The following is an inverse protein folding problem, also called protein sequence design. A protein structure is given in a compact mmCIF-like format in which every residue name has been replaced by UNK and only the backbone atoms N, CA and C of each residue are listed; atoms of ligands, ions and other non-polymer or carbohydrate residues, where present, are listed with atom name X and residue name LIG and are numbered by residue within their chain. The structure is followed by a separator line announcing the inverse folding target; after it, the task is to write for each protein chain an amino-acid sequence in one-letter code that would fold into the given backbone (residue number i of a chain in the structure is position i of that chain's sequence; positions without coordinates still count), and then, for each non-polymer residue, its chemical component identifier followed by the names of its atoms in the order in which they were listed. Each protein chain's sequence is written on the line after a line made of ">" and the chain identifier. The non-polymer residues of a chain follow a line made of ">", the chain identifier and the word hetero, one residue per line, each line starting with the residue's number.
data_IF_268404815252
#
_entry.id   IF_268404815252
#
_cell.length_a   1.000
_cell.length_b   1.000
_cell.length_c   1.000
_cell.angle_alpha   90.00
_cell.angle_beta   90.00
_cell.angle_gamma   90.00
#
_symmetry.space_group_name_H-M   'P 1'
#
loop_
_entity.id
_entity.type
_entity.pdbx_description
1 polymer ?
#
# COMPACT_ATOMS: atom_id res chain seq x y z
N UNK A 1 -21.63 5.54 17.70
CA UNK A 1 -21.74 7.10 17.75
C UNK A 1 -20.52 7.55 17.96
N UNK A 2 -19.72 7.71 17.07
CA UNK A 2 -18.16 8.21 17.40
C UNK A 2 -18.35 9.84 17.78
N UNK A 3 -19.22 10.48 18.07
CA UNK A 3 -19.61 12.00 18.04
C UNK A 3 -19.23 12.39 20.01
N UNK A 4 -18.69 11.44 20.55
CA UNK A 4 -17.93 12.64 22.25
C UNK A 4 -16.76 13.02 21.84
N UNK A 5 -17.53 14.18 21.43
CA UNK A 5 -16.55 15.59 21.36
C UNK A 5 -15.13 15.57 22.77
N UNK A 6 -14.27 16.18 22.42
CA UNK A 6 -13.32 16.96 23.09
C UNK A 6 -13.92 18.55 23.23
N UNK A 7 -14.29 18.73 23.89
CA UNK A 7 -14.97 20.45 24.02
C UNK A 7 -14.04 21.41 24.29
N UNK A 8 -12.66 21.18 23.39
CA UNK A 8 -11.81 22.58 23.32
C UNK A 8 -12.34 23.31 21.69
N UNK A 9 -12.79 22.70 21.05
CA UNK A 9 -13.02 23.86 19.77
C UNK A 9 -12.49 23.53 18.71
N UNK A 10 -11.12 22.61 18.79
CA UNK A 10 -10.84 22.00 17.85
C UNK A 10 -11.42 20.79 17.14
N UNK A 11 -11.20 20.58 15.88
CA UNK A 11 -11.72 20.07 14.80
C UNK A 11 -11.09 18.31 15.63
N UNK A 12 -12.02 17.05 15.97
CA UNK A 12 -11.15 16.05 16.00
C UNK A 12 -10.80 15.42 14.80
N UNK A 13 -10.21 14.89 14.96
CA UNK A 13 -9.49 13.65 13.45
C UNK A 13 -9.96 12.87 13.39
N UNK A 14 -11.50 12.22 14.57
CA UNK A 14 -12.23 11.27 14.17
C UNK A 14 -13.70 12.09 13.63
N UNK A 15 -13.35 13.08 12.88
CA UNK A 15 -14.43 13.74 12.25
C UNK A 15 -14.25 13.44 10.62
N UNK A 16 -13.50 13.20 10.81
CA UNK A 16 -12.82 13.05 9.05
C UNK A 16 -13.25 11.89 8.61
N UNK A 17 -13.31 11.72 7.04
CA UNK A 17 -13.78 10.16 6.63
C UNK A 17 -12.12 9.57 6.71
N UNK A 18 -11.98 8.65 7.14
CA UNK A 18 -10.78 7.30 7.15
C UNK A 18 -9.52 8.03 6.26
N UNK A 19 -9.95 8.16 4.86
CA UNK A 19 -8.46 8.43 4.51
C UNK A 19 -7.82 10.06 4.50
N UNK A 20 -8.96 10.88 4.91
CA UNK A 20 -8.36 12.58 5.36
C UNK A 20 -7.90 12.51 6.48
N UNK A 21 -8.57 11.55 7.56
CA UNK A 21 -7.96 11.73 8.72
C UNK A 21 -6.38 10.63 8.78
N UNK A 22 -6.24 9.48 7.93
CA UNK A 22 -4.99 9.06 7.26
C UNK A 22 -3.94 10.40 6.53
N UNK A 23 -4.18 10.85 5.86
CA UNK A 23 -3.49 12.03 5.50
C UNK A 23 -2.72 12.74 5.90
N UNK A 24 -3.19 13.06 7.34
CA UNK A 24 -2.50 14.19 8.70
C UNK A 24 -1.45 13.38 8.64
N UNK A 25 -1.82 12.09 9.35
CA UNK A 25 -0.63 11.22 9.51
C UNK A 25 0.88 10.84 8.31
N UNK A 26 0.23 10.55 7.48
CA UNK A 26 1.08 10.06 6.60
C UNK A 26 1.74 11.41 5.69
N UNK A 27 1.65 12.52 6.46
CA UNK A 27 2.45 13.83 6.18
C UNK A 27 3.65 14.03 6.39
N UNK A 28 3.54 12.87 7.32
CA UNK A 28 5.27 11.92 7.94
C UNK A 28 5.61 10.70 8.05
N UNK A 29 4.46 9.72 8.40
CA UNK A 29 4.17 8.44 8.67
C UNK A 29 3.92 7.65 7.30
N UNK A 30 4.41 8.23 6.26
CA UNK A 30 4.52 7.27 4.69
C UNK A 30 5.80 7.53 3.91
N UNK A 31 6.01 6.51 3.03
CA UNK A 31 6.94 7.01 2.21
C UNK A 31 5.85 7.10 0.70
N UNK A 32 6.28 8.77 0.52
CA UNK A 32 5.22 8.93 -0.86
C UNK A 32 6.18 10.39 -1.50
N UNK A 33 5.99 9.63 -2.99
CA UNK A 33 7.05 10.88 -3.56
C UNK A 33 6.05 12.30 -3.78
N UNK A 34 6.83 12.83 -3.82
CA UNK A 34 6.68 14.59 -3.83
C UNK A 34 6.15 15.10 -5.53
N UNK A 35 5.07 15.13 -5.45
CA UNK A 35 4.83 15.63 -7.24
C UNK A 35 5.23 16.84 -7.40
N UNK A 36 4.96 18.07 -6.18
CA UNK A 36 4.92 19.41 -6.28
C UNK A 36 5.39 19.76 -4.67
N UNK A 37 6.38 20.65 -4.61
CA UNK A 37 7.33 20.52 -3.21
C UNK A 37 5.97 21.96 -2.81
N UNK A 38 5.25 22.34 -3.58
CA UNK A 38 5.18 23.50 -3.09
C UNK A 38 3.85 23.69 -1.89
N UNK A 39 3.61 22.29 -1.19
CA UNK A 39 1.81 21.78 -0.78
C UNK A 39 2.12 22.49 0.60
N UNK A 40 1.19 23.35 1.02
CA UNK A 40 0.90 23.95 2.10
C UNK A 40 -0.47 23.02 2.64
N UNK A 41 -0.20 23.14 4.06
CA UNK A 41 -1.79 22.51 4.85
C UNK A 41 -2.93 23.42 4.63
N UNK A 42 -3.82 22.54 4.21
CA UNK A 42 -5.35 23.12 3.90
C UNK A 42 -5.10 23.05 2.52
N UNK A 43 -4.03 22.71 1.71
CA UNK A 43 -4.28 22.29 0.53
C UNK A 43 -4.95 20.76 0.24
N UNK A 44 -5.47 20.61 -1.26
CA UNK A 44 -5.86 18.95 -1.64
C UNK A 44 -4.19 18.61 -1.68
N UNK A 45 -3.89 17.51 -0.61
CA UNK A 45 -3.12 16.37 -0.80
C UNK A 45 -2.58 15.93 -2.02
N UNK A 46 -3.91 15.29 -3.00
CA UNK A 46 -3.82 14.80 -4.16
C UNK A 46 -2.60 15.75 -5.29
N UNK A 47 -2.74 16.84 -4.99
CA UNK A 47 -2.34 17.93 -5.80
C UNK A 47 -1.12 17.76 -6.26
N UNK A 48 -0.43 17.53 -4.95
CA UNK A 48 0.96 17.39 -4.49
C UNK A 48 2.03 16.22 -3.60
N UNK A 49 1.21 15.10 -3.50
CA UNK A 49 1.89 14.40 -2.78
C UNK A 49 0.98 12.77 -3.66
N UNK A 50 2.19 11.62 -3.93
CA UNK A 50 1.19 10.48 -4.46
C UNK A 50 1.39 8.99 -3.66
N UNK A 51 0.69 9.22 -2.63
CA UNK A 51 0.83 7.86 -1.66
C UNK A 51 1.02 6.40 -2.39
N UNK A 52 0.62 5.96 -2.78
CA UNK A 52 0.98 5.10 -3.36
C UNK A 52 1.90 4.68 -4.49
N UNK A 53 2.61 5.97 -5.05
CA UNK A 53 3.59 5.89 -6.44
C UNK A 53 4.82 5.28 -5.61
N UNK A 54 5.35 5.14 -4.45
CA UNK A 54 6.58 4.53 -3.76
C UNK A 54 6.53 3.06 -4.41
N UNK A 55 5.53 2.43 -4.50
CA UNK A 55 5.59 0.74 -4.68
C UNK A 55 5.41 0.84 -6.56
N UNK A 56 5.62 1.75 -7.35
CA UNK A 56 6.32 1.86 -8.04
C UNK A 56 7.78 1.75 -8.53
N UNK A 57 8.36 2.11 -7.68
CA UNK A 57 9.51 2.45 -7.41
C UNK A 57 10.19 1.14 -7.17
N UNK A 58 11.13 1.01 -5.89
CA UNK A 58 11.60 -0.15 -5.33
C UNK A 58 10.54 -0.57 -4.16
N UNK A 59 9.75 -1.01 -5.10
CA UNK A 59 8.34 -1.33 -3.98
C UNK A 59 8.98 -1.73 -2.60
N UNK A 60 8.70 -1.05 -1.63
CA UNK A 60 9.73 -1.94 -0.09
C UNK A 60 8.51 -2.60 0.47
N UNK A 61 7.15 -3.10 0.29
CA UNK A 61 6.26 -4.29 0.68
C UNK A 61 6.32 -5.25 0.05
N UNK A 62 6.11 -6.59 0.26
CA UNK A 62 5.45 -7.45 -0.25
C UNK A 62 4.60 -7.71 -0.60
N UNK A 63 4.03 -8.57 -1.03
CA UNK A 63 2.70 -8.52 -1.72
C UNK A 63 1.48 -8.15 -0.39
N UNK A 64 1.75 -8.80 0.26
CA UNK A 64 0.51 -8.64 1.57
C UNK A 64 0.65 -7.63 2.46
N UNK A 65 1.57 -6.87 1.85
CA UNK A 65 2.12 -5.23 2.33
C UNK A 65 2.73 -4.83 3.78
N UNK A 66 3.78 -6.73 4.44
CA UNK A 66 4.59 -6.33 5.30
C UNK A 66 5.92 -5.80 4.17
N UNK A 67 6.68 -4.96 5.31
CA UNK A 67 7.88 -4.07 5.25
C UNK A 67 9.00 -5.10 4.46
N UNK A 68 9.73 -4.69 3.66
CA UNK A 68 10.98 -5.90 2.88
C UNK A 68 12.17 -4.96 3.17
N UNK A 69 11.96 -3.64 3.28
CA UNK A 69 13.67 -2.37 3.88
C UNK A 69 12.66 -1.46 4.60
N UNK A 70 13.38 -0.18 4.51
CA UNK A 70 12.95 0.54 5.39
C UNK A 70 11.45 1.19 4.44
N UNK A 71 10.45 1.28 5.41
CA UNK A 71 9.31 2.11 5.05
C UNK A 71 8.73 2.56 6.47
N UNK A 72 7.34 2.79 6.25
CA UNK A 72 6.64 3.44 7.58
C UNK A 72 5.42 2.64 7.31
N UNK A 73 4.31 3.50 8.36
CA UNK A 73 3.48 2.70 8.50
C UNK A 73 2.15 3.25 7.41
N UNK A 74 2.71 3.69 6.60
CA UNK A 74 1.65 3.38 5.13
C UNK A 74 1.14 2.10 4.74
N UNK A 75 1.93 1.20 5.55
CA UNK A 75 1.39 -0.19 5.09
C UNK A 75 0.00 -0.81 5.61
N UNK A 76 -0.24 0.36 7.29
CA UNK A 76 -1.48 -0.17 7.28
C UNK A 76 -2.78 0.14 6.55
N UNK A 77 -2.61 0.89 5.18
CA UNK A 77 -3.71 0.58 3.77
C UNK A 77 -3.77 -1.63 3.31
N UNK A 78 -2.45 -1.73 4.07
CA UNK A 78 -3.20 -3.35 3.50
C UNK A 78 -3.91 -3.98 4.66
N UNK A 79 -4.18 -3.59 5.70
CA UNK A 79 -4.55 -4.87 7.30
C UNK A 79 -6.38 -4.66 6.60
N UNK A 80 -6.50 -5.45 7.20
CA UNK A 80 -8.01 -6.13 7.52
C UNK A 80 -8.82 -4.77 7.72
N UNK A 81 -8.28 -4.41 8.94
CA UNK A 81 -8.96 -3.61 9.79
C UNK A 81 -9.02 -1.91 8.94
N UNK A 82 -7.92 -1.72 7.98
CA UNK A 82 -8.15 -0.65 7.00
C UNK A 82 -9.22 -0.85 6.26
N UNK A 83 -9.12 -2.11 5.59
CA UNK A 83 -9.79 -2.55 4.19
C UNK A 83 -11.47 -2.58 4.10
N UNK A 84 -11.79 -3.29 5.39
CA UNK A 84 -12.77 -3.70 5.67
C UNK A 84 -13.67 -3.26 6.94
N UNK A 85 -12.58 -2.35 7.74
CA UNK A 85 -13.36 -1.59 8.63
C UNK A 85 -13.03 -0.24 8.83
N UNK A 86 -12.88 0.73 9.72
CA UNK A 86 -12.73 2.46 9.58
C UNK A 86 -11.88 2.88 10.44
N UNK A 87 -10.62 1.55 10.68
CA UNK A 87 -9.86 1.71 11.97
C UNK A 87 -8.67 3.21 10.58
N UNK A 88 -8.17 3.87 12.17
CA UNK A 88 -7.33 4.91 11.87
C UNK A 88 -5.76 5.26 12.90
N UNK A 89 -4.83 5.78 12.69
CA UNK A 89 -4.02 5.70 13.58
C UNK A 89 -4.71 6.27 14.95
N UNK A 90 -5.85 7.23 14.74
CA UNK A 90 -6.20 7.70 16.20
C UNK A 90 -7.28 6.58 16.68
N UNK A 91 -7.19 5.68 16.21
CA UNK A 91 -7.75 4.51 17.23
C UNK A 91 -7.28 3.40 18.20
N UNK A 92 -5.61 4.04 17.75
CA UNK A 92 -4.68 3.46 18.53
C UNK A 92 -3.48 4.15 19.63
N UNK A 93 -3.54 5.83 18.60
CA UNK A 93 -2.19 6.22 19.22
C UNK A 93 -3.18 7.82 19.06
N UNK A 94 -2.78 8.62 20.56
CA UNK A 94 -3.42 9.51 20.91
C UNK A 94 -2.44 10.49 20.11
N UNK A 95 -2.22 11.74 19.00
CA UNK A 95 -1.58 12.07 18.47
C UNK A 95 -0.81 13.19 19.24
N UNK A 96 -1.35 13.77 20.57
CA UNK A 96 -0.51 14.86 21.46
C UNK A 96 0.22 14.41 22.37
N UNK A 97 -0.37 13.78 22.96
CA UNK A 97 0.55 12.95 23.84
C UNK A 97 1.53 11.64 23.50
N UNK A 98 1.63 11.21 22.25
CA UNK A 98 2.19 10.19 21.93
C UNK A 98 2.19 9.30 22.61
N UNK A 99 1.24 8.60 23.13
CA UNK A 99 0.50 7.44 24.15
C UNK A 99 -0.43 6.75 23.09
N UNK A 100 -0.97 5.81 24.01
CA UNK A 100 -1.61 4.70 23.27
C UNK A 100 -2.95 5.23 24.10
N UNK A 101 -4.39 5.05 23.07
CA UNK A 101 -5.21 5.14 23.73
C UNK A 101 -6.49 4.06 22.76
N UNK A 102 -8.14 3.68 23.29
CA UNK A 102 -8.92 2.59 22.54
C UNK A 102 -9.70 3.68 22.04
N UNK A 103 -10.58 2.64 21.47
CA UNK A 103 -10.83 3.48 20.62
C UNK A 103 -12.02 4.16 21.03
N UNK A 104 -12.24 3.57 22.17
CA UNK A 104 -13.57 5.24 23.01
C UNK A 104 -12.68 6.12 23.43
N UNK A 105 -11.09 6.92 23.32
CA UNK A 105 -10.34 7.39 23.12
C UNK A 105 -9.96 7.63 25.55
N UNK A 106 -9.81 6.18 25.45
CA UNK A 106 -9.55 5.91 27.15
C UNK A 106 -8.02 5.96 26.42
N UNK A 107 -7.10 6.48 27.52
CA UNK A 107 -5.77 6.08 27.89
C UNK A 107 -5.23 4.75 28.19
N UNK A 108 -4.46 4.48 27.37
CA UNK A 108 -4.13 2.57 27.71
C UNK A 108 -2.37 3.19 28.50
N UNK A 109 -2.00 2.06 28.88
CA UNK A 109 -0.80 2.12 29.78
C UNK A 109 0.18 1.55 28.73
N UNK A 110 0.37 1.24 27.84
CA UNK A 110 1.75 1.74 26.76
C UNK A 110 0.98 0.40 25.70
N UNK A 111 2.09 0.42 24.60
CA UNK A 111 1.87 -0.32 23.36
C UNK A 111 1.26 -2.07 23.46
N UNK A 112 1.71 -2.62 24.69
CA UNK A 112 1.56 -3.77 24.73
C UNK A 112 0.18 -3.98 25.78
N UNK A 113 -0.82 -2.76 25.36
CA UNK A 113 -2.12 -3.23 26.05
C UNK A 113 -3.20 -3.37 25.41
N UNK A 114 -3.70 -4.63 25.66
CA UNK A 114 -4.37 -5.40 24.36
C UNK A 114 -6.02 -4.13 24.49
N UNK A 115 -6.43 -3.56 25.40
CA UNK A 115 -7.19 -2.16 24.66
C UNK A 115 -7.54 -1.88 23.46
N UNK A 116 -5.97 -1.56 22.90
CA UNK A 116 -5.97 -1.23 21.46
C UNK A 116 -7.22 -2.07 20.68
N UNK A 117 -7.13 -3.57 20.91
CA UNK A 117 -7.74 -3.91 20.04
C UNK A 117 -9.17 -4.45 20.59
N UNK A 118 -9.18 -4.88 21.73
CA UNK A 118 -10.04 -5.39 22.43
C UNK A 118 -11.69 -4.69 21.92
N UNK A 119 -11.51 -3.23 22.15
CA UNK A 119 -12.93 -2.32 21.36
C UNK A 119 -13.94 -2.96 20.07
N UNK A 120 -13.01 -3.64 19.47
CA UNK A 120 -13.44 -4.32 18.35
C UNK A 120 -13.65 -5.57 18.18
N UNK A 121 -12.38 -6.46 18.97
CA UNK A 121 -12.36 -7.82 19.46
C UNK A 121 -13.12 -8.15 20.32
N UNK A 122 -13.99 -7.81 21.13
CA UNK A 122 -14.54 -7.96 22.27
C UNK A 122 -14.71 -9.69 22.62
N UNK A 123 -14.96 -10.33 21.34
CA UNK A 123 -15.13 -11.81 21.99
C UNK A 123 -13.61 -12.52 22.03
N UNK A 124 -12.37 -11.78 21.44
CA UNK A 124 -11.46 -13.04 21.58
C UNK A 124 -10.52 -12.04 23.26
N UNK A 125 -11.06 -10.89 23.83
CA UNK A 125 -10.81 -10.75 25.22
C UNK A 125 -11.39 -11.35 25.99
N UNK A 126 -12.93 -12.01 26.08
CA UNK A 126 -13.67 -12.93 26.82
C UNK A 126 -12.56 -13.89 27.67
N UNK A 127 -11.80 -14.76 26.99
CA UNK A 127 -11.24 -15.80 27.00
C UNK A 127 -9.94 -15.49 25.90
N UNK A 128 -8.80 -15.05 26.42
CA UNK A 128 -7.62 -14.83 25.41
C UNK A 128 -6.76 -15.74 25.75
N UNK A 129 -6.55 -16.99 26.80
CA UNK A 129 -5.82 -18.26 26.43
C UNK A 129 -6.22 -18.53 25.39
N UNK A 130 -7.96 -19.17 25.41
CA UNK A 130 -8.76 -20.05 24.36
C UNK A 130 -7.92 -19.20 22.94
N UNK A 131 -8.04 -18.38 23.07
CA UNK A 131 -7.47 -17.66 21.07
C UNK A 131 -6.02 -18.30 20.92
N UNK A 132 -5.18 -17.72 22.38
CA UNK A 132 -3.71 -17.13 21.73
C UNK A 132 -3.06 -18.61 22.27
N UNK A 133 -4.02 -19.56 23.49
CA UNK A 133 -2.73 -20.99 23.58
C UNK A 133 -1.71 -20.54 24.29
N UNK A 134 -1.68 -19.69 25.01
CA UNK A 134 -0.69 -18.90 25.94
C UNK A 134 -0.90 -18.83 27.18
N UNK A 135 -0.88 -18.91 28.14
CA UNK A 135 -0.90 -18.59 30.06
C UNK A 135 -1.15 -17.37 30.10
N UNK A 136 -2.33 -16.58 30.50
CA UNK A 136 -2.97 -15.35 30.70
C UNK A 136 -2.11 -14.76 31.24
N UNK A 137 -1.92 -13.05 30.91
CA UNK A 137 -0.99 -12.42 30.94
C UNK A 137 0.87 -12.86 30.89
N UNK A 138 0.58 -13.57 30.00
CA UNK A 138 2.04 -14.31 29.50
C UNK A 138 2.89 -13.22 28.68
N UNK A 139 4.30 -13.41 27.44
CA UNK A 139 3.68 -12.32 26.66
C UNK A 139 3.56 -12.91 25.46
N UNK A 140 2.88 -14.10 25.81
CA UNK A 140 2.16 -14.55 24.06
C UNK A 140 0.79 -14.60 24.28
N UNK A 141 0.67 -14.27 25.49
CA UNK A 141 -0.68 -13.42 25.49
C UNK A 141 -1.20 -12.10 24.99
N UNK A 142 -0.88 -11.21 24.53
CA UNK A 142 -0.77 -10.03 24.50
C UNK A 142 -0.67 -9.72 22.92
N UNK A 143 -1.83 -9.61 22.06
CA UNK A 143 -2.85 -9.14 21.05
C UNK A 143 -1.62 -8.70 19.89
N UNK A 144 -0.47 -7.98 20.34
CA UNK A 144 0.47 -7.01 19.95
C UNK A 144 1.29 -7.85 19.51
N UNK A 145 2.11 -8.78 20.08
CA UNK A 145 3.36 -9.93 20.04
C UNK A 145 2.26 -10.86 18.87
N UNK A 146 1.50 -11.19 18.26
CA UNK A 146 1.35 -12.49 17.30
C UNK A 146 0.69 -11.21 15.74
N UNK A 147 0.15 -10.21 15.87
CA UNK A 147 -0.62 -9.36 15.19
C UNK A 147 0.04 -8.51 14.63
N UNK A 148 0.78 -7.96 15.43
CA UNK A 148 1.83 -6.42 15.18
C UNK A 148 3.51 -7.05 15.68
N UNK A 149 4.02 -7.87 14.53
CA UNK A 149 5.89 -8.79 15.13
C UNK A 149 6.06 -7.96 14.52
N UNK A 150 7.40 -7.79 15.08
CA UNK A 150 8.52 -6.20 14.45
C UNK A 150 8.93 -6.78 13.45
N UNK A 151 9.21 -6.23 12.47
CA UNK A 151 9.15 -6.24 11.31
C UNK A 151 10.31 -4.84 11.31
N UNK A 152 11.98 -5.35 10.96
CA UNK A 152 12.87 -4.88 10.87
C UNK A 152 14.00 -4.98 9.48
N UNK A 153 14.09 -4.37 8.99
CA UNK A 153 15.37 -4.54 7.91
C UNK A 153 16.51 -5.35 9.03
N UNK A 154 17.58 -6.09 8.96
CA UNK A 154 18.26 -6.83 9.66
C UNK A 154 19.32 -5.30 10.09
N UNK A 155 19.70 -4.35 8.89
CA UNK A 155 20.88 -3.55 9.49
C UNK A 155 20.02 -2.11 10.59
N UNK A 156 18.82 -2.34 10.72
CA UNK A 156 18.14 -1.47 11.03
C UNK A 156 17.62 -1.58 12.48
N UNK A 157 16.94 -3.35 12.86
CA UNK A 157 16.86 -4.14 13.45
C UNK A 157 17.85 -3.74 14.84
N UNK A 158 19.12 -4.13 14.30
CA UNK A 158 20.28 -3.58 15.39
C UNK A 158 20.46 -2.89 16.16
N UNK A 159 20.21 -1.55 15.80
CA UNK A 159 20.28 -0.35 16.18
C UNK A 159 18.94 -0.03 16.82
N UNK A 160 17.75 0.02 16.04
CA UNK A 160 16.42 0.43 16.65
C UNK A 160 15.79 -1.11 17.26
N UNK A 161 15.68 -1.91 17.88
CA UNK A 161 14.79 -3.13 18.38
C UNK A 161 13.59 -2.24 18.35
N UNK A 162 12.70 -3.30 18.64
CA UNK A 162 10.96 -2.86 18.86
C UNK A 162 10.92 -1.09 17.88
N UNK A 163 11.70 -0.42 17.09
CA UNK A 163 11.30 0.46 16.25
C UNK A 163 9.87 0.20 15.20
N UNK A 164 9.86 -0.81 15.28
CA UNK A 164 8.32 -0.65 14.02
C UNK A 164 7.63 -2.52 14.85
N UNK A 165 6.39 -1.84 14.67
CA UNK A 165 5.41 -3.22 14.49
C UNK A 165 4.93 -3.16 13.31
N UNK A 166 4.06 -3.97 12.84
CA UNK A 166 3.84 -4.53 11.65
C UNK A 166 2.20 -3.56 11.37
N UNK A 167 2.15 -2.67 10.96
CA UNK A 167 0.78 -2.25 10.60
C UNK A 167 -0.03 -3.37 9.89
N UNK A 168 0.11 -3.39 9.07
CA UNK A 168 -0.60 -4.63 8.54
C UNK A 168 -1.71 -5.24 9.29
N UNK A 169 -1.20 -5.69 10.69
CA UNK A 169 -1.87 -6.46 11.38
C UNK A 169 -2.23 -7.88 10.94
N UNK A 170 -1.38 -8.68 10.44
CA UNK A 170 -1.44 -9.51 9.87
C UNK A 170 -1.99 -11.11 10.75
N UNK A 171 -2.72 -12.35 10.21
CA UNK A 171 -2.67 -13.28 10.87
C UNK A 171 -1.37 -14.46 11.07
N UNK A 172 -0.55 -14.59 12.07
CA UNK A 172 0.31 -14.98 11.90
C UNK A 172 0.26 -16.71 11.08
N UNK A 173 0.91 -16.96 9.75
CA UNK A 173 1.24 -17.56 9.37
C UNK A 173 2.96 -18.50 8.88
N UNK A 174 3.21 -19.22 9.79
CA UNK A 174 4.95 -19.44 9.67
C UNK A 174 5.69 -19.74 8.60
N UNK A 175 5.03 -21.11 7.42
CA UNK A 175 5.09 -21.15 6.64
C UNK A 175 5.28 -20.10 5.35
N UNK A 176 4.36 -19.42 5.09
CA UNK A 176 3.86 -18.70 4.34
C UNK A 176 5.35 -17.34 4.64
N UNK A 177 5.49 -16.75 6.04
CA UNK A 177 6.52 -15.67 6.34
C UNK A 177 7.90 -16.11 5.55
N UNK A 178 8.14 -17.93 5.95
CA UNK A 178 9.31 -18.04 5.87
C UNK A 178 9.72 -18.14 4.16
N UNK A 179 8.85 -18.59 3.45
CA UNK A 179 8.29 -18.26 1.97
C UNK A 179 8.48 -16.60 1.37
N UNK A 180 8.68 -15.72 2.25
CA UNK A 180 9.15 -14.59 2.00
C UNK A 180 10.42 -14.03 2.87
N UNK A 181 10.85 -15.32 3.53
CA UNK A 181 12.18 -14.70 4.33
C UNK A 181 12.22 -13.79 4.90
N UNK A 182 10.66 -13.78 5.94
CA UNK A 182 10.50 -12.76 6.73
C UNK A 182 10.66 -13.78 8.51
N UNK A 183 10.90 -13.68 9.32
CA UNK A 183 10.87 -13.99 10.47
C UNK A 183 9.64 -13.83 11.20
N UNK A 184 8.77 -15.30 11.41
CA UNK A 184 7.35 -15.15 11.82
C UNK A 184 6.98 -14.59 12.79
N UNK A 185 6.01 -14.13 13.61
CA UNK A 185 5.79 -14.10 14.55
C UNK A 185 6.46 -14.92 15.83
N UNK A 186 5.83 -16.06 15.79
CA UNK A 186 6.09 -17.37 16.80
C UNK A 186 7.74 -17.15 17.06
N UNK A 187 8.48 -17.39 15.44
CA UNK A 187 10.18 -17.49 16.24
C UNK A 187 10.46 -16.41 17.01
N UNK A 188 9.86 -15.01 17.03
CA UNK A 188 10.62 -13.72 17.46
C UNK A 188 10.52 -14.58 19.18
N UNK A 189 9.94 -15.62 19.73
CA UNK A 189 9.87 -15.97 21.13
C UNK A 189 10.36 -17.24 21.38
N UNK A 190 9.82 -18.05 20.00
CA UNK A 190 10.36 -19.44 19.63
C UNK A 190 11.82 -20.06 18.83
N UNK A 191 12.64 -19.33 18.91
CA UNK A 191 13.58 -19.03 18.70
C UNK A 191 14.28 -20.28 18.05
N UNK A 192 13.86 -21.58 18.98
CA UNK A 192 14.72 -22.81 18.80
C UNK A 192 13.67 -23.91 18.43
N UNK A 193 12.96 -23.10 17.86
CA UNK A 193 12.00 -23.89 17.02
C UNK A 193 11.61 -23.51 15.27
N UNK A 194 12.28 -24.72 14.72
CA UNK A 194 12.16 -24.57 13.11
C UNK A 194 10.87 -24.37 12.73
N UNK A 195 10.22 -23.76 11.25
CA UNK A 195 9.18 -23.18 10.76
C UNK A 195 8.00 -24.29 10.86
N UNK A 196 8.58 -25.96 10.19
CA UNK A 196 7.59 -26.50 10.00
C UNK A 196 6.56 -27.04 11.21
N UNK A 197 7.14 -27.12 12.74
CA UNK A 197 6.78 -27.34 14.21
C UNK A 197 5.76 -26.64 14.55
N UNK A 198 6.19 -25.03 14.26
CA UNK A 198 5.10 -24.14 14.62
C UNK A 198 4.30 -24.36 13.39
N UNK A 199 4.29 -24.19 12.30
CA UNK A 199 3.25 -23.95 11.31
C UNK A 199 1.81 -25.58 12.08
N UNK A 200 2.65 -26.64 11.99
CA UNK A 200 2.07 -27.93 12.66
C UNK A 200 0.89 -27.17 13.92
N UNK A 201 2.01 -26.64 14.74
CA UNK A 201 1.19 -26.04 16.23
C UNK A 201 0.07 -24.93 15.88
N UNK A 202 0.36 -24.50 14.77
CA UNK A 202 -0.81 -23.39 14.09
C UNK A 202 -2.01 -24.08 13.56
N UNK A 203 -1.57 -25.06 12.94
CA UNK A 203 -2.61 -25.20 12.33
C UNK A 203 -3.58 -26.80 13.04
N UNK A 204 -3.17 -26.78 14.21
CA UNK A 204 -3.66 -27.81 15.18
C UNK A 204 -4.45 -27.04 16.37
N UNK A 205 -4.02 -25.68 16.21
CA UNK A 205 -5.07 -24.68 17.37
C UNK A 205 -5.83 -24.14 16.25
N UNK A 206 -5.81 -23.62 15.59
CA UNK A 206 -6.73 -22.81 14.69
C UNK A 206 -7.34 -23.06 13.66
N UNK A 207 -6.72 -24.20 13.18
CA UNK A 207 -7.20 -24.66 11.64
C UNK A 207 -6.67 -24.03 10.39
N UNK A 208 -7.57 -24.10 9.44
CA UNK A 208 -7.51 -22.96 7.79
C UNK A 208 -7.59 -21.66 8.97
N UNK A 209 -6.47 -20.93 8.73
CA UNK A 209 -7.07 -19.50 8.59
C UNK A 209 -7.45 -18.63 7.59
N UNK A 210 -8.18 -17.31 7.63
CA UNK A 210 -8.83 -16.39 6.62
C UNK A 210 -7.80 -16.68 6.04
N UNK A 211 -7.76 -16.67 4.64
CA UNK A 211 -6.92 -16.90 3.46
C UNK A 211 -6.87 -14.87 3.00
N UNK A 212 -5.40 -14.56 2.34
CA UNK A 212 -5.65 -13.64 2.02
C UNK A 212 -6.62 -12.88 1.24
N UNK A 213 -6.86 -11.68 0.98
CA UNK A 213 -7.04 -10.83 0.04
C UNK A 213 -6.89 -11.29 -1.13
N UNK A 214 -8.14 -11.97 -2.43
CA UNK A 214 -7.69 -12.34 -3.82
C UNK A 214 -6.82 -11.76 -4.35
N UNK A 215 -6.99 -10.66 -4.54
CA UNK A 215 -5.80 -9.58 -5.31
C UNK A 215 -4.50 -9.91 -4.40
N UNK A 216 -4.26 -10.27 -3.44
CA UNK A 216 -3.04 -10.47 -2.72
C UNK A 216 -2.48 -12.03 -3.26
N UNK A 217 -3.46 -12.50 -2.76
CA UNK A 217 -2.68 -14.34 -3.76
C UNK A 217 -2.58 -14.04 -5.00
N UNK A 218 -3.25 -13.56 -5.65
CA UNK A 218 -3.37 -12.98 -7.62
C UNK A 218 -1.45 -12.92 -7.82
N UNK A 219 -1.16 -11.47 -6.87
CA UNK A 219 0.00 -10.84 -7.28
C UNK A 219 0.81 -11.80 -6.57
N UNK A 220 0.77 -12.26 -5.33
CA UNK A 220 1.88 -13.95 -5.28
C UNK A 220 2.03 -14.91 -6.31
N UNK A 221 0.88 -15.45 -6.80
CA UNK A 221 0.87 -16.38 -7.91
C UNK A 221 1.30 -15.77 -8.98
N UNK A 222 1.28 -14.56 -9.28
CA UNK A 222 1.94 -13.88 -10.55
C UNK A 222 3.33 -13.75 -10.56
N UNK A 223 4.06 -14.09 -9.34
CA UNK A 223 5.21 -13.94 -9.61
C UNK A 223 6.28 -14.01 -10.14
N UNK A 224 6.24 -15.38 -10.42
CA UNK A 224 7.11 -16.75 -11.74
C UNK A 224 6.12 -16.46 -12.74
N UNK A 225 5.06 -15.68 -13.33
CA UNK A 225 4.26 -15.71 -14.39
C UNK A 225 5.29 -14.86 -15.33
N UNK A 226 5.45 -15.37 -16.42
CA UNK A 226 6.47 -14.59 -17.20
C UNK A 226 5.21 -14.14 -18.72
N UNK A 227 4.22 -14.98 -18.74
CA UNK A 227 3.24 -14.94 -19.83
C UNK A 227 2.64 -13.19 -19.71
N UNK A 228 2.49 -12.42 -20.48
CA UNK A 228 1.93 -10.95 -20.35
C UNK A 228 0.59 -11.22 -20.12
N UNK A 229 -0.11 -12.01 -20.85
CA UNK A 229 -1.49 -12.47 -20.92
C UNK A 229 -2.15 -13.29 -20.15
N UNK A 230 -1.45 -13.90 -19.15
CA UNK A 230 -1.21 -14.48 -17.59
C UNK A 230 -1.67 -13.41 -16.76
N UNK A 231 -0.59 -12.73 -16.73
CA UNK A 231 -0.12 -11.99 -15.93
C UNK A 231 -1.29 -10.53 -15.82
N UNK A 232 -1.71 -10.47 -17.01
CA UNK A 232 -2.72 -9.37 -17.10
C UNK A 232 -4.44 -9.95 -16.74
N UNK A 233 -4.49 -11.26 -16.85
CA UNK A 233 -6.10 -12.10 -15.96
C UNK A 233 -5.60 -11.54 -14.42
N UNK A 234 -4.23 -12.08 -13.80
CA UNK A 234 -4.06 -12.33 -12.66
C UNK A 234 -4.29 -10.63 -11.48
N UNK A 235 -3.52 -9.86 -12.50
CA UNK A 235 -3.06 -8.61 -11.93
C UNK A 235 -3.88 -7.70 -12.40
N UNK A 236 -4.61 -7.40 -13.11
CA UNK A 236 -5.72 -6.49 -13.59
C UNK A 236 -7.11 -6.38 -13.04
N UNK A 237 -7.15 -6.48 -11.83
CA UNK A 237 -8.51 -6.50 -11.70
C UNK A 237 -9.39 -4.70 -11.05
N UNK A 238 -10.55 -4.54 -12.36
CA UNK A 238 -11.21 -3.41 -11.96
C UNK A 238 -11.99 -3.66 -10.51
N UNK A 239 -12.71 -2.64 -9.89
CA UNK A 239 -13.30 -2.01 -8.64
C UNK A 239 -13.01 -2.98 -7.44
N UNK A 240 -11.87 -3.62 -7.33
CA UNK A 240 -11.41 -4.50 -5.76
C UNK A 240 -11.17 -3.13 -5.19
N UNK A 241 -11.41 -3.47 -3.37
CA UNK A 241 -12.09 -2.84 -2.62
C UNK A 241 -10.52 -2.58 -1.98
N UNK A 242 -9.39 -3.62 -2.22
CA UNK A 242 -8.02 -3.35 -1.63
C UNK A 242 -7.47 -2.55 -2.52
N UNK A 243 -7.95 -1.22 -2.41
CA UNK A 243 -7.01 -0.09 -3.89
C UNK A 243 -5.70 -0.03 -3.58
N UNK A 244 -5.31 -0.82 -2.29
CA UNK A 244 -3.27 -0.25 -2.32
C UNK A 244 -2.66 -1.73 -3.48
N UNK A 245 -3.60 -2.87 -2.87
CA UNK A 245 -3.01 -3.92 -3.85
C UNK A 245 -3.36 -4.41 -5.03
N UNK A 246 -4.91 -3.33 -5.36
CA UNK A 246 -5.22 -3.23 -6.70
C UNK A 246 -3.61 -2.42 -7.54
N UNK A 247 -3.68 -1.17 -6.57
CA UNK A 247 -2.49 -0.32 -7.28
C UNK A 247 -0.79 -1.41 -7.23
N UNK A 248 -0.37 -1.39 -6.46
CA UNK A 248 0.25 -2.87 -6.50
C UNK A 248 0.10 -3.70 -7.87
N UNK A 249 -0.31 -4.44 -7.76
CA UNK A 249 -0.68 -5.54 -9.11
C UNK A 249 -0.91 -4.80 -10.22
N UNK A 250 -1.29 -3.69 -10.49
CA UNK A 250 -1.29 -2.76 -11.58
C UNK A 250 0.02 -2.38 -11.96
N UNK A 251 0.91 -1.75 -10.68
CA UNK A 251 2.38 -1.50 -11.15
C UNK A 251 3.36 -2.60 -11.41
N UNK A 252 3.28 -3.76 -10.91
CA UNK A 252 4.17 -5.21 -11.27
C UNK A 252 3.59 -5.38 -12.35
N UNK A 253 2.50 -5.39 -12.89
CA UNK A 253 2.31 -5.57 -14.58
C UNK A 253 2.69 -4.72 -15.49
N UNK A 254 2.49 -3.53 -15.18
CA UNK A 254 2.94 -2.26 -15.75
C UNK A 254 4.18 -2.13 -16.09
N UNK A 255 5.61 -2.28 -14.94
CA UNK A 255 6.78 -2.84 -15.20
C UNK A 255 7.39 -3.80 -15.69
N UNK A 256 6.70 -5.41 -15.55
CA UNK A 256 7.05 -5.69 -16.07
C UNK A 256 6.96 -6.49 -17.24
N UNK A 257 5.77 -6.16 -17.68
CA UNK A 257 5.00 -6.57 -19.22
C UNK A 257 4.86 -5.31 -20.55
N UNK A 258 4.89 -4.12 -19.48
CA UNK A 258 5.05 -3.15 -20.82
C UNK A 258 5.86 -2.72 -21.38
N UNK A 259 5.93 -2.55 -22.73
CA UNK A 259 6.73 -1.86 -23.41
C UNK A 259 6.36 -0.63 -23.98
N UNK A 260 7.41 0.10 -24.58
CA UNK A 260 6.62 1.62 -25.38
C UNK A 260 5.81 1.52 -26.72
N UNK A 261 5.13 1.59 -26.64
CA UNK A 261 4.14 1.84 -28.19
C UNK A 261 4.37 -0.28 -28.40
N UNK A 262 4.45 -0.88 -27.41
CA UNK A 262 4.50 -2.61 -27.41
C UNK A 262 2.99 -3.08 -28.12
N UNK A 263 2.26 -2.04 -28.23
CA UNK A 263 0.75 -2.54 -28.20
C UNK A 263 0.35 -3.41 -27.02
N UNK A 264 -1.49 -4.11 -26.73
CA UNK A 264 -1.86 -4.62 -26.11
C UNK A 264 -2.90 -5.40 -26.66
N UNK A 265 -3.14 -6.64 -26.00
CA UNK A 265 -4.73 -7.27 -26.75
C UNK A 265 -5.51 -6.36 -26.43
N UNK A 266 -7.09 -6.11 -26.90
CA UNK A 266 -7.82 -5.97 -26.71
C UNK A 266 -8.56 -6.26 -25.48
N UNK A 267 -8.45 -7.45 -24.72
CA UNK A 267 -9.03 -7.53 -22.86
C UNK A 267 -8.03 -6.81 -22.26
N UNK A 268 -6.74 -7.22 -22.37
CA UNK A 268 -6.12 -5.96 -21.48
C UNK A 268 -6.36 -4.26 -21.65
N UNK A 269 -6.62 -4.46 -23.10
CA UNK A 269 -6.90 -2.96 -23.12
C UNK A 269 -7.56 -2.15 -22.10
N UNK A 270 -9.36 -3.24 -22.58
CA UNK A 270 -10.10 -3.09 -21.72
C UNK A 270 -10.57 -2.70 -20.17
N UNK A 271 -9.39 -3.76 -19.67
CA UNK A 271 -9.11 -4.02 -18.46
C UNK A 271 -8.54 -2.65 -17.70
N UNK A 272 -7.36 -2.03 -18.77
CA UNK A 272 -6.93 -0.67 -18.25
C UNK A 272 -7.45 0.52 -17.88
N UNK A 273 -9.08 0.17 -19.34
CA UNK A 273 -9.69 1.23 -19.65
C UNK A 273 -10.55 1.50 -18.30
N UNK A 274 -10.88 0.24 -17.88
CA UNK A 274 -11.96 -0.25 -16.92
C UNK A 274 -11.00 0.52 -15.14
N UNK A 275 -10.31 0.06 -15.11
CA UNK A 275 -9.20 0.93 -13.90
C UNK A 275 -8.83 2.32 -13.86
N UNK A 276 -8.63 2.99 -15.13
CA UNK A 276 -8.62 4.30 -15.82
C UNK A 276 -10.02 4.99 -15.27
N UNK A 277 -11.20 4.29 -14.62
CA UNK A 277 -12.30 5.15 -14.35
C UNK A 277 -12.19 4.63 -12.97
N UNK A 278 -11.20 4.39 -11.93
CA UNK A 278 -10.96 3.99 -10.54
C UNK A 278 -11.59 5.47 -10.02
N UNK A 279 -12.20 5.63 -8.93
CA UNK A 279 -12.48 6.96 -8.06
C UNK A 279 -10.75 7.21 -7.25
N UNK A 280 -10.49 5.90 -7.20
CA UNK A 280 -9.26 6.26 -6.58
C UNK A 280 -7.64 7.00 -7.61
N UNK A 281 -7.13 8.32 -7.42
CA UNK A 281 -6.62 9.35 -8.30
C UNK A 281 -5.23 8.32 -8.95
N UNK A 282 -4.73 7.41 -7.57
CA UNK A 282 -3.76 6.86 -8.15
C UNK A 282 -3.84 5.78 -9.56
N UNK A 283 -5.11 5.13 -8.62
CA UNK A 283 -5.05 4.07 -9.67
C UNK A 283 -5.10 4.15 -11.23
N UNK A 284 -6.30 4.88 -11.42
CA UNK A 284 -6.77 5.80 -12.46
C UNK A 284 -5.80 6.68 -13.43
N UNK A 285 -5.12 7.02 -12.81
CA UNK A 285 -3.90 7.90 -13.26
C UNK A 285 -2.56 6.63 -14.24
N UNK A 286 -2.50 5.70 -13.14
CA UNK A 286 -1.56 4.79 -13.33
C UNK A 286 -1.81 3.58 -14.48
N UNK A 287 -3.03 3.54 -14.45
CA UNK A 287 -4.00 2.67 -15.46
C UNK A 287 -3.92 3.66 -17.02
N UNK A 288 -4.05 4.95 -16.65
CA UNK A 288 -3.93 5.62 -18.14
C UNK A 288 -2.87 5.88 -18.25
N UNK A 289 -1.77 5.73 -17.52
CA UNK A 289 -0.18 6.23 -18.04
C UNK A 289 -0.02 4.49 -18.68
N UNK A 290 -0.27 3.51 -18.41
CA UNK A 290 -0.26 2.16 -18.80
C UNK A 290 -0.54 2.08 -19.85
N UNK A 291 -2.26 2.49 -20.16
CA UNK A 291 -2.25 2.73 -21.91
C UNK A 291 -1.75 3.54 -22.78
N UNK A 292 -1.14 4.59 -22.23
CA UNK A 292 -0.72 5.85 -23.11
C UNK A 292 0.55 5.34 -23.30
N UNK A 293 1.35 4.60 -22.37
CA UNK A 293 2.91 4.11 -22.55
C UNK A 293 2.80 2.95 -23.54
N UNK A 294 1.73 1.91 -23.50
CA UNK A 294 2.34 0.67 -24.29
C UNK A 294 1.57 0.58 -26.03
N UNK A 295 0.14 1.96 -25.76
CA UNK A 295 -0.88 1.92 -26.79
C UNK A 295 -1.14 2.77 -27.34
N UNK A 296 0.06 3.88 -26.53
CA UNK A 296 -1.14 5.67 -26.94
C UNK A 296 -0.86 6.38 -28.37
N UNK A 297 -0.18 5.19 -29.71
CA UNK A 297 -0.34 5.40 -30.75
C UNK A 297 -1.65 4.64 -31.70
N UNK A 298 -2.26 3.64 -30.88
CA UNK A 298 -3.81 3.24 -31.61
C UNK A 298 -4.93 3.96 -31.17
N UNK A 299 -5.25 4.20 -32.34
CA UNK A 299 -6.36 5.67 -33.02
C UNK A 299 -7.86 5.41 -31.47
N UNK A 300 -8.06 4.21 -31.29
CA UNK A 300 -9.05 4.04 -30.43
C UNK A 300 -8.55 4.21 -28.92
N UNK A 301 -7.53 3.95 -28.64
CA UNK A 301 -6.87 3.96 -26.84
C UNK A 301 -6.50 5.76 -27.04
N UNK A 302 -6.09 5.75 -28.10
CA UNK A 302 -5.33 7.53 -28.24
C UNK A 302 -7.11 8.08 -27.86
N UNK A 303 -8.22 8.13 -28.97
CA UNK A 303 -9.37 8.76 -28.42
C UNK A 303 -9.77 8.50 -26.72
N UNK A 304 -9.63 7.44 -26.51
CA UNK A 304 -9.88 6.95 -24.76
C UNK A 304 -9.03 8.14 -24.33
N UNK A 305 -7.99 8.17 -24.13
CA UNK A 305 -7.13 9.12 -23.42
C UNK A 305 -7.32 10.87 -24.02
N UNK A 306 -7.65 11.03 -24.93
CA UNK A 306 -8.21 12.09 -25.15
C UNK A 306 -9.52 12.28 -24.35
N UNK A 307 -10.44 12.07 -24.41
CA UNK A 307 -12.07 11.50 -23.67
C UNK A 307 -11.57 12.03 -22.12
N UNK A 308 -10.87 10.62 -21.45
CA UNK A 308 -10.00 10.98 -19.89
C UNK A 308 -9.32 12.23 -19.94
N UNK A 309 -8.65 12.96 -20.67
CA UNK A 309 -7.90 14.34 -20.30
C UNK A 309 -8.97 15.69 -19.98
N UNK A 310 -10.54 15.60 -21.11
CA UNK A 310 -10.99 16.38 -20.88
C UNK A 310 -12.35 16.19 -19.89
N UNK A 311 -12.41 15.13 -19.11
CA UNK A 311 -13.55 14.77 -18.10
C UNK A 311 -12.42 15.03 -16.85
N UNK A 312 -11.39 14.86 -16.94
CA UNK A 312 -10.86 15.18 -14.93
C UNK A 312 -10.97 15.94 -13.87
N UNK A 313 -11.65 17.42 -14.55
CA UNK A 313 -12.60 18.56 -14.21
C UNK A 313 -11.56 18.67 -12.53
N UNK A 314 -11.96 18.68 -11.16
CA UNK A 314 -11.39 19.18 -10.26
C UNK A 314 -9.68 17.95 -10.02
N UNK A 315 -10.07 17.28 -10.85
CA UNK A 315 -8.47 16.04 -10.42
C UNK A 315 -7.64 16.60 -11.85
N UNK A 316 -8.05 17.63 -12.50
CA UNK A 316 -6.73 17.52 -13.55
C UNK A 316 -5.71 17.59 -13.05
N UNK A 317 -5.02 18.27 -11.89
CA UNK A 317 -3.95 18.40 -11.94
C UNK A 317 -3.42 17.19 -11.33
N UNK A 318 -4.20 16.74 -10.21
CA UNK A 318 -3.28 15.72 -9.86
C UNK A 318 -3.19 14.31 -10.53
N UNK A 319 -4.28 14.04 -11.70
CA UNK A 319 -4.11 13.02 -12.50
C UNK A 319 -2.94 13.20 -13.39
N UNK A 320 -2.82 14.13 -13.84
CA UNK A 320 -1.87 15.08 -15.04
C UNK A 320 -0.36 14.45 -14.77
N UNK A 321 -0.26 15.02 -13.33
CA UNK A 321 0.67 14.90 -12.79
C UNK A 321 1.36 13.78 -12.45
N UNK A 322 0.27 12.82 -11.75
CA UNK A 322 0.41 11.27 -11.66
C UNK A 322 1.03 10.05 -12.99
N UNK A 323 -0.13 10.58 -13.85
CA UNK A 323 0.24 10.16 -15.40
C UNK A 323 1.76 10.55 -15.84
N UNK A 324 1.99 11.45 -15.37
CA UNK A 324 3.38 11.96 -16.47
C UNK A 324 4.81 11.15 -15.37
N UNK A 325 4.40 11.35 -13.81
CA UNK A 325 5.08 10.58 -12.78
C UNK A 325 5.48 9.23 -13.33
N UNK A 326 4.32 8.58 -13.67
CA UNK A 326 4.04 7.03 -13.82
C UNK A 326 4.63 6.87 -14.88
N UNK A 327 4.53 7.02 -16.68
CA UNK A 327 5.33 7.29 -17.35
C UNK A 327 6.36 7.60 -17.36
N UNK A 328 7.26 8.10 -16.41
CA UNK A 328 8.45 8.22 -16.27
C UNK A 328 9.01 7.37 -15.45
N UNK A 329 8.40 6.95 -14.62
CA UNK A 329 9.05 5.74 -14.00
C UNK A 329 9.19 4.25 -14.56
N UNK A 330 7.94 4.42 -15.18
CA UNK A 330 7.97 3.23 -16.74
C UNK A 330 8.89 2.81 -17.74
N UNK A 331 9.34 4.36 -17.90
CA UNK A 331 10.42 4.63 -18.90
C UNK A 331 11.48 4.30 -18.32
N UNK A 332 11.89 4.67 -16.95
CA UNK A 332 13.57 4.70 -16.37
C UNK A 332 13.23 2.91 -16.04
N UNK A 333 12.37 2.34 -16.18
CA UNK A 333 12.12 0.85 -15.43
C UNK A 333 12.54 0.31 -16.68
N UNK A 334 12.29 0.34 -17.89
CA UNK A 334 12.13 -0.11 -19.07
C UNK A 334 14.07 0.08 -19.62
N UNK A 335 14.42 1.68 -19.31
CA UNK A 335 16.36 2.00 -19.80
C UNK A 335 16.65 1.27 -18.80
N UNK A 336 16.52 0.74 -17.58
CA UNK A 336 17.01 -0.46 -16.51
C UNK A 336 17.61 -1.31 -16.99
N UNK A 337 16.26 -1.76 -17.66
CA UNK A 337 15.60 -3.06 -17.99
C UNK A 337 16.92 -3.38 -19.65
N UNK A 338 17.71 -2.37 -20.25
CA UNK A 338 18.60 -2.57 -21.21
C UNK A 338 17.72 -2.06 -22.70
N UNK A 339 16.51 -1.28 -22.41
CA UNK A 339 15.48 -0.83 -23.34
C UNK A 339 16.56 0.72 -23.93
N UNK A 340 17.35 1.27 -24.56
CA UNK A 340 17.66 2.46 -24.48
C UNK A 340 16.86 3.66 -25.60
N UNK A 341 15.72 3.03 -26.48
CA UNK A 341 15.31 3.77 -26.81
C UNK A 341 13.79 4.76 -26.38
N UNK A 342 13.92 3.92 -25.47
CA UNK A 342 12.66 4.17 -24.39
C UNK A 342 12.35 5.69 -24.09
N UNK A 343 13.52 6.59 -23.93
CA UNK A 343 13.56 8.33 -23.44
C UNK A 343 12.66 8.58 -24.63
N UNK A 344 12.59 8.71 -25.70
CA UNK A 344 12.23 9.87 -26.39
C UNK A 344 11.03 9.67 -26.88
N UNK A 345 10.14 8.36 -26.86
CA UNK A 345 8.92 8.46 -26.53
C UNK A 345 8.10 8.41 -25.62
N UNK A 346 9.03 8.30 -25.00
CA UNK A 346 8.29 8.05 -22.67
C UNK A 346 8.21 10.16 -23.19
N UNK A 347 9.60 10.58 -23.52
CA UNK A 347 9.32 12.49 -22.95
C UNK A 347 8.28 12.89 -23.95
N UNK A 348 7.99 12.23 -25.03
CA UNK A 348 6.93 12.60 -26.36
C UNK A 348 5.32 12.72 -25.27
N UNK A 349 5.47 11.36 -24.98
CA UNK A 349 3.72 10.95 -24.01
C UNK A 349 3.96 12.14 -23.08
N UNK A 350 4.57 12.95 -21.91
CA UNK A 350 4.81 12.98 -21.39
C UNK A 350 4.56 14.84 -20.99
N UNK A 351 4.75 14.90 -22.63
CA UNK A 351 4.53 16.32 -22.79
C UNK A 351 3.10 16.89 -23.39
N UNK A 352 2.15 15.57 -23.78
CA UNK A 352 0.76 15.34 -23.94
C UNK A 352 0.17 15.15 -22.96
N UNK A 353 0.47 15.16 -21.88
CA UNK A 353 -0.31 14.99 -20.32
C UNK A 353 0.14 16.53 -19.54
N UNK A 354 1.31 17.19 -19.76
CA UNK A 354 2.19 17.96 -19.34
C UNK A 354 2.78 19.16 -20.17
N UNK A 355 1.20 19.90 -21.46
CA UNK A 355 1.75 20.65 -22.37
C UNK A 355 3.08 22.06 -21.73
N UNK A 356 2.81 21.95 -20.33
CA UNK A 356 3.46 23.52 -19.60
C UNK A 356 3.88 23.80 -18.38
N UNK A 357 4.87 23.19 -18.08
CA UNK A 357 5.43 22.80 -16.93
C UNK A 357 6.56 22.05 -16.36
N UNK A 358 6.35 21.26 -15.08
CA UNK A 358 7.52 20.93 -14.86
C UNK A 358 8.70 19.95 -15.38
N UNK A 359 8.49 19.32 -16.16
CA UNK A 359 8.69 18.05 -17.12
C UNK A 359 10.29 17.74 -17.35
N UNK A 360 10.92 18.99 -17.25
CA UNK A 360 12.61 18.75 -16.78
C UNK A 360 12.80 18.20 -15.39
N UNK A 361 11.67 18.69 -14.16
CA UNK A 361 11.81 18.72 -12.72
C UNK A 361 11.69 16.92 -12.40
N UNK A 362 10.41 16.70 -13.16
CA UNK A 362 10.31 15.03 -13.04
C UNK A 362 11.60 14.12 -13.98
N UNK A 363 12.12 14.29 -14.55
CA UNK A 363 13.47 13.36 -15.16
C UNK A 363 14.47 13.74 -14.21
N UNK A 364 14.71 15.21 -13.61
CA UNK A 364 15.75 15.53 -12.44
C UNK A 364 15.77 15.02 -11.52
N UNK A 365 14.58 14.66 -10.91
CA UNK A 365 14.00 13.91 -9.62
C UNK A 365 14.56 12.16 -10.32
N UNK A 366 14.27 12.04 -11.32
CA UNK A 366 14.33 10.04 -11.44
C UNK A 366 16.06 10.06 -11.82
N UNK A 367 16.34 11.15 -11.44
CA UNK A 367 18.17 10.94 -11.86
C UNK A 367 18.84 10.99 -10.26
N UNK A 368 18.22 11.72 -9.76
CA UNK A 368 18.79 11.62 -7.90
C UNK A 368 18.70 10.60 -6.98
N UNK A 369 17.89 9.48 -7.71
CA UNK A 369 17.75 8.32 -6.70
C UNK A 369 19.19 7.51 -7.24
N UNK A 370 19.94 8.21 -6.42
CA UNK A 370 20.88 6.75 -6.88
C UNK A 370 21.63 6.99 -5.60
#
# INVERSE_FOLDING_TARGET
>A
DRAAKADDGLPSLDTYAKDASLRVCFQCHASRPVLDPDYLPGRRWEDYLALKYWVLEDNPYFPDGRIKTFSYQDNHQFSDCYVSGSMTCTDCHDPHSQKYRDVFARKLEGRFDDGQCTGCHASKAIDSPAHTHHPEGSSGDVCTACHMPFLQEPAVGTRLRFARSDHTIPIPRPAFDASLGIENACSQCHADRSVDPLQAQSDAWWGSVKPHPALVDATIAAQDVTSRDEAARLLLWPGDRHVIAQFAALGSFSRRFLKVDGGLPPETVAQLEALARSEDVDVSSLALASLHFASGNDPAVRAFLIDALRSLGRNDRAVRLRWASALTTLGVARKRAGDPDVVPPVKAKIREVLPQGPQDRLWSAARVGH
#
